data_IF_089405139979
#
_entry.id   IF_089405139979
#
_cell.length_a   1.000
_cell.length_b   1.000
_cell.length_c   1.000
_cell.angle_alpha   90.00
_cell.angle_beta   90.00
_cell.angle_gamma   90.00
#
_symmetry.space_group_name_H-M   'P 1'
#
loop_
_entity.id
_entity.type
_entity.pdbx_description
1 polymer ?
#
# COMPACT_ATOMS: atom_id res chain seq x y z
N UNK A 1 21.34 53.24 17.88
CA UNK A 1 22.34 52.35 17.92
C UNK A 1 21.25 50.99 17.32
N UNK A 2 21.87 50.62 16.33
CA UNK A 2 21.70 49.35 15.50
C UNK A 2 20.37 48.30 15.73
N UNK A 3 19.75 47.57 14.54
CA UNK A 3 20.50 47.48 13.35
C UNK A 3 18.27 47.08 12.60
N UNK A 4 18.75 47.50 11.21
CA UNK A 4 18.11 46.48 9.73
C UNK A 4 16.88 46.10 9.83
N UNK A 5 16.02 46.60 9.61
CA UNK A 5 15.27 46.47 8.49
C UNK A 5 15.56 45.28 7.14
N UNK A 6 14.89 44.62 6.85
CA UNK A 6 14.85 43.76 5.77
C UNK A 6 13.64 42.89 5.17
N UNK A 7 12.55 44.10 4.69
CA UNK A 7 11.33 43.81 3.75
C UNK A 7 12.10 43.03 2.79
N UNK A 8 10.97 41.51 2.46
CA UNK A 8 11.13 40.79 1.42
C UNK A 8 10.38 41.15 0.09
N UNK A 9 11.17 42.07 -1.02
CA UNK A 9 11.00 42.52 -2.23
C UNK A 9 10.10 40.97 -2.41
N UNK A 10 8.90 41.48 -2.97
CA UNK A 10 8.02 40.47 -3.90
C UNK A 10 8.37 41.26 -4.98
N UNK A 11 9.39 40.52 -6.02
CA UNK A 11 9.02 41.24 -8.04
C UNK A 11 7.84 40.64 -8.09
N UNK A 12 7.18 41.24 -7.96
CA UNK A 12 5.75 40.91 -9.46
C UNK A 12 6.30 41.12 -10.84
N UNK A 13 6.97 40.31 -11.38
CA UNK A 13 6.99 40.13 -13.16
C UNK A 13 5.76 40.51 -13.55
N UNK A 14 5.74 41.62 -13.80
CA UNK A 14 4.42 42.25 -14.88
C UNK A 14 4.32 41.09 -16.27
N UNK A 15 3.35 40.72 -15.82
CA UNK A 15 3.44 40.05 -17.29
C UNK A 15 2.79 40.61 -18.57
N UNK A 16 3.12 41.09 -19.50
CA UNK A 16 3.13 41.94 -20.33
C UNK A 16 1.73 41.48 -21.32
N UNK A 17 0.67 42.09 -21.18
CA UNK A 17 -0.40 41.43 -22.03
C UNK A 17 -0.25 40.56 -23.63
N UNK A 18 -1.14 39.47 -23.38
CA UNK A 18 -1.77 38.97 -24.12
C UNK A 18 -1.94 37.55 -24.08
N UNK A 19 -3.03 36.99 -24.65
CA UNK A 19 -3.40 35.54 -24.00
C UNK A 19 -4.27 35.52 -22.58
N UNK A 20 -5.83 36.19 -22.94
CA UNK A 20 -6.68 35.58 -22.05
C UNK A 20 -7.36 34.31 -22.31
N UNK A 21 -6.55 33.27 -21.39
CA UNK A 21 -8.15 32.47 -20.73
C UNK A 21 -7.31 31.64 -19.97
N UNK A 22 -8.52 31.30 -18.65
CA UNK A 22 -8.62 30.31 -18.21
C UNK A 22 -7.69 30.57 -15.91
N UNK A 23 -8.00 31.69 -15.27
CA UNK A 23 -8.52 31.77 -13.74
C UNK A 23 -9.38 31.19 -13.46
N UNK A 24 -9.42 30.20 -12.33
CA UNK A 24 -10.56 29.95 -11.33
C UNK A 24 -11.20 28.34 -11.62
N UNK A 25 -10.72 28.09 -10.57
CA UNK A 25 -11.60 27.47 -9.14
C UNK A 25 -10.97 26.96 -8.02
N UNK A 26 -11.49 27.36 -7.15
CA UNK A 26 -10.94 27.26 -5.21
C UNK A 26 -11.35 25.92 -5.33
N UNK A 27 -10.81 25.54 -3.97
CA UNK A 27 -11.93 24.64 -2.63
C UNK A 27 -13.28 24.90 -3.00
N UNK A 28 -13.93 23.66 -2.34
CA UNK A 28 -14.94 23.31 -1.81
C UNK A 28 -14.98 21.62 -1.44
N UNK A 29 -14.87 22.06 -0.33
CA UNK A 29 -15.69 20.91 0.49
C UNK A 29 -17.10 19.99 0.79
N UNK A 30 -17.67 18.89 0.27
CA UNK A 30 -18.34 18.41 1.06
C UNK A 30 -19.40 16.97 0.39
N UNK A 31 -19.52 16.48 0.83
CA UNK A 31 -20.48 15.40 0.80
C UNK A 31 -21.80 15.57 2.06
N UNK A 32 -23.19 15.37 1.76
CA UNK A 32 -23.54 13.83 1.46
C UNK A 32 -24.97 13.74 0.67
N UNK A 33 -25.53 12.98 0.95
CA UNK A 33 -26.91 12.21 0.52
C UNK A 33 -27.97 13.07 0.22
N UNK A 34 -28.88 12.62 -0.79
CA UNK A 34 -30.45 12.79 -0.91
C UNK A 34 -30.63 12.31 -2.15
N UNK A 35 -31.73 11.20 -1.99
CA UNK A 35 -32.42 10.49 -2.57
C UNK A 35 -33.78 11.29 -3.47
N UNK A 36 -33.90 11.01 -4.31
CA UNK A 36 -35.24 11.21 -5.02
C UNK A 36 -35.62 10.83 -6.54
N UNK A 37 -37.03 10.27 -6.56
CA UNK A 37 -36.89 9.18 -7.85
C UNK A 37 -37.26 9.89 -8.79
N UNK A 38 -37.14 9.90 -10.26
CA UNK A 38 -38.48 10.16 -11.60
C UNK A 38 -38.24 8.56 -12.19
N UNK A 39 -39.36 8.22 -12.15
CA UNK A 39 -39.51 7.33 -13.55
C UNK A 39 -40.67 7.66 -14.32
N UNK A 40 -40.75 7.24 -15.70
CA UNK A 40 -41.57 6.92 -15.85
C UNK A 40 -41.39 5.23 -16.87
N UNK A 41 -42.27 4.39 -17.27
CA UNK A 41 -42.12 3.44 -17.89
C UNK A 41 -42.52 3.59 -19.51
N UNK A 42 -42.16 2.62 -20.37
CA UNK A 42 -42.48 2.52 -21.44
C UNK A 42 -42.23 0.57 -21.95
N UNK A 43 -43.10 0.09 -22.40
CA UNK A 43 -44.02 -0.95 -22.69
C UNK A 43 -42.94 -2.11 -23.57
N UNK A 44 -43.21 -3.56 -23.40
CA UNK A 44 -43.29 -4.24 -24.51
C UNK A 44 -42.03 -4.86 -25.25
N UNK A 45 -41.86 -6.12 -25.28
CA UNK A 45 -41.38 -6.73 -26.43
C UNK A 45 -40.95 -8.20 -26.31
N UNK A 46 -41.98 -9.02 -25.93
CA UNK A 46 -41.90 -10.52 -25.79
C UNK A 46 -41.58 -10.85 -27.17
N UNK A 47 -40.03 -11.60 -27.07
CA UNK A 47 -40.05 -13.08 -27.86
C UNK A 47 -39.17 -14.25 -27.09
N UNK A 48 -39.44 -15.14 -27.12
CA UNK A 48 -38.96 -16.58 -26.44
C UNK A 48 -37.41 -16.87 -27.13
N UNK A 49 -37.02 -17.31 -26.34
CA UNK A 49 -35.01 -18.20 -26.90
C UNK A 49 -35.15 -19.45 -25.90
N UNK A 50 -35.42 -20.23 -26.76
CA UNK A 50 -35.41 -21.25 -26.10
C UNK A 50 -34.36 -22.18 -25.30
N UNK A 51 -34.47 -22.82 -23.95
CA UNK A 51 -33.33 -23.44 -23.93
C UNK A 51 -32.92 -24.67 -24.68
N UNK A 52 -31.22 -25.25 -25.08
CA UNK A 52 -31.72 -26.85 -25.44
C UNK A 52 -31.65 -27.38 -24.21
N UNK A 53 -31.55 -28.70 -24.60
CA UNK A 53 -31.79 -30.04 -23.60
C UNK A 53 -30.56 -30.72 -23.29
N UNK A 54 -30.38 -30.92 -22.07
CA UNK A 54 -29.69 -31.99 -20.86
C UNK A 54 -29.75 -32.94 -22.17
N UNK A 55 -28.23 -33.54 -22.39
CA UNK A 55 -27.91 -35.12 -22.99
C UNK A 55 -27.10 -35.19 -21.89
N UNK A 56 -27.91 -37.05 -21.71
CA UNK A 56 -27.38 -37.49 -20.81
C UNK A 56 -26.06 -38.44 -22.11
N UNK A 57 -24.77 -38.50 -21.13
CA UNK A 57 -23.89 -39.70 -21.60
C UNK A 57 -23.60 -40.34 -20.56
N UNK A 58 -23.66 -41.21 -20.46
CA UNK A 58 -23.53 -43.25 -20.09
C UNK A 58 -22.15 -43.32 -19.02
N UNK A 59 -21.97 -43.67 -18.06
CA UNK A 59 -21.07 -44.07 -17.30
C UNK A 59 -20.08 -44.87 -17.78
N UNK A 60 -18.47 -44.75 -18.01
CA UNK A 60 -17.90 -45.23 -18.67
C UNK A 60 -16.89 -45.41 -17.16
N UNK A 61 -16.33 -46.95 -16.84
CA UNK A 61 -16.08 -47.77 -15.95
C UNK A 61 -14.44 -46.97 -15.58
N UNK A 62 -14.59 -47.02 -14.22
CA UNK A 62 -12.95 -46.58 -13.51
C UNK A 62 -12.14 -47.73 -13.59
N UNK A 63 -10.61 -47.83 -13.96
CA UNK A 63 -9.66 -48.84 -14.40
C UNK A 63 -9.54 -48.77 -12.07
N UNK A 64 -9.22 -49.71 -11.70
CA UNK A 64 -8.91 -50.26 -10.73
C UNK A 64 -7.05 -50.16 -11.27
N UNK A 65 -6.43 -49.34 -10.44
CA UNK A 65 -5.45 -49.01 -10.25
C UNK A 65 -4.30 -49.98 -8.81
N UNK A 66 -3.97 -51.00 -9.11
CA UNK A 66 -3.50 -51.28 -7.65
C UNK A 66 -2.27 -50.55 -7.69
N UNK A 67 -2.44 -49.71 -6.42
CA UNK A 67 -1.60 -48.79 -5.59
C UNK A 67 -0.31 -49.84 -4.96
N UNK A 68 1.03 -49.91 -4.92
CA UNK A 68 1.81 -50.48 -4.14
C UNK A 68 2.16 -49.89 -3.45
N UNK A 69 1.93 -50.30 -1.91
CA UNK A 69 2.24 -49.26 -0.27
C UNK A 69 4.02 -49.72 -0.40
N UNK A 70 4.77 -48.29 -0.99
CA UNK A 70 5.88 -48.61 -0.26
C UNK A 70 5.86 -47.08 0.89
N UNK A 71 6.76 -47.70 1.96
CA UNK A 71 6.21 -46.69 3.05
C UNK A 71 7.44 -45.50 2.81
N UNK A 72 6.00 -44.60 3.45
CA UNK A 72 6.33 -42.66 3.33
C UNK A 72 6.95 -42.83 4.37
N UNK A 73 8.41 -42.22 3.38
CA UNK A 73 9.42 -41.37 4.13
C UNK A 73 8.88 -40.14 4.45
N UNK A 74 8.73 -39.72 5.74
CA UNK A 74 8.58 -38.65 6.74
C UNK A 74 8.81 -37.55 5.67
N UNK A 75 7.71 -37.06 5.16
CA UNK A 75 7.81 -35.51 4.75
C UNK A 75 7.32 -34.61 6.07
N UNK A 76 8.03 -34.98 6.83
CA UNK A 76 7.37 -33.54 8.04
C UNK A 76 8.48 -32.49 7.36
N UNK A 77 8.16 -31.73 6.43
CA UNK A 77 7.73 -30.27 6.01
C UNK A 77 7.15 -29.18 7.15
N UNK A 78 8.32 -28.55 7.63
CA UNK A 78 8.02 -27.78 8.55
C UNK A 78 6.30 -26.88 8.20
N UNK A 79 5.49 -27.05 8.90
CA UNK A 79 4.36 -25.99 8.82
C UNK A 79 4.61 -25.38 9.75
N UNK A 80 5.38 -24.32 10.11
CA UNK A 80 4.86 -23.35 11.06
C UNK A 80 3.74 -23.21 11.26
N UNK A 81 2.74 -23.85 11.48
CA UNK A 81 1.85 -23.54 12.15
C UNK A 81 1.73 -21.90 12.99
N UNK A 82 1.76 -20.66 12.37
CA UNK A 82 1.48 -19.22 13.34
C UNK A 82 0.53 -19.90 14.38
N UNK A 83 1.01 -19.91 15.50
CA UNK A 83 0.00 -19.73 16.63
C UNK A 83 -0.65 -18.88 16.90
N UNK A 84 -2.13 -19.34 17.00
CA UNK A 84 -2.72 -18.20 17.06
C UNK A 84 -3.12 -18.46 18.50
N UNK A 85 -1.69 -17.86 18.93
CA UNK A 85 -1.98 -16.64 20.72
C UNK A 85 -2.66 -15.62 20.54
N UNK A 86 -2.88 -14.72 21.67
CA UNK A 86 -3.33 -13.27 21.57
C UNK A 86 -1.82 -12.91 20.82
N UNK A 87 -2.16 -11.63 20.32
CA UNK A 87 -1.11 -11.41 19.50
C UNK A 87 -1.79 -9.27 20.00
N UNK A 88 -1.06 -8.29 20.08
CA UNK A 88 -1.23 -7.08 20.08
C UNK A 88 -0.49 -6.27 18.73
N UNK A 89 -1.08 -5.43 18.58
CA UNK A 89 -0.85 -4.39 17.55
C UNK A 89 -0.98 -2.86 17.67
N UNK A 90 0.14 -2.42 17.14
CA UNK A 90 0.05 -0.80 17.37
C UNK A 90 0.34 -0.63 16.25
N UNK A 91 -0.80 0.93 15.28
CA UNK A 91 -0.28 1.24 13.70
C UNK A 91 0.08 2.61 14.23
N UNK A 92 0.89 2.85 13.13
CA UNK A 92 1.58 4.39 13.19
C UNK A 92 1.27 4.45 11.80
N UNK A 93 0.93 5.74 11.58
CA UNK A 93 0.14 6.74 10.17
C UNK A 93 1.45 7.97 9.42
N UNK A 94 1.65 8.02 8.52
CA UNK A 94 2.20 9.40 8.04
C UNK A 94 1.96 9.24 6.50
N UNK A 95 2.35 10.49 5.72
CA UNK A 95 2.48 10.34 4.70
C UNK A 95 3.91 10.52 3.77
N UNK A 96 4.06 10.62 2.45
CA UNK A 96 5.03 11.32 1.60
C UNK A 96 4.44 11.11 0.04
N UNK A 97 5.12 12.52 -0.64
CA UNK A 97 5.39 12.43 -1.62
C UNK A 97 6.26 12.17 -3.27
N UNK A 98 5.67 11.18 -3.70
CA UNK A 98 7.36 10.73 -4.58
C UNK A 98 6.43 11.20 -5.90
N UNK A 99 7.97 10.83 -7.18
CA UNK A 99 7.86 10.49 -8.17
C UNK A 99 8.59 9.74 -8.67
N UNK A 100 8.03 8.89 -9.80
CA UNK A 100 8.54 7.73 -10.48
C UNK A 100 7.98 7.77 -12.10
N UNK A 101 8.72 6.85 -12.31
CA UNK A 101 8.24 5.82 -13.82
C UNK A 101 8.54 4.58 -13.72
N UNK A 102 7.88 3.85 -14.48
CA UNK A 102 8.31 2.50 -14.53
C UNK A 102 8.80 1.99 -15.77
N UNK A 103 9.65 0.94 -16.40
CA UNK A 103 10.06 0.16 -17.41
C UNK A 103 9.81 -1.03 -17.61
N UNK A 104 8.96 -1.65 -18.93
CA UNK A 104 8.06 -2.32 -18.99
C UNK A 104 6.63 -2.17 -20.15
N UNK A 105 6.29 -2.69 -20.93
CA UNK A 105 5.36 -1.98 -21.69
C UNK A 105 4.06 -2.54 -20.84
N UNK A 106 4.38 -3.47 -19.83
CA UNK A 106 3.02 -3.61 -19.30
C UNK A 106 2.55 -2.54 -18.17
N UNK A 107 3.29 -1.96 -17.81
CA UNK A 107 2.69 -0.76 -17.44
C UNK A 107 2.24 0.45 -17.66
N UNK A 108 2.32 0.35 -19.19
CA UNK A 108 1.20 1.28 -19.98
C UNK A 108 1.45 2.83 -19.67
N UNK A 109 0.72 3.78 -19.32
CA UNK A 109 0.67 4.68 -19.25
C UNK A 109 1.39 4.99 -17.84
N UNK A 110 1.80 4.03 -17.17
CA UNK A 110 2.39 4.29 -15.46
C UNK A 110 4.39 4.52 -16.03
N UNK A 111 4.97 4.07 -17.34
CA UNK A 111 6.07 4.35 -17.74
C UNK A 111 6.09 5.84 -17.98
N UNK A 112 5.39 6.96 -17.97
CA UNK A 112 6.03 8.34 -18.11
C UNK A 112 6.26 8.38 -16.81
N UNK A 113 6.83 9.46 -16.20
CA UNK A 113 7.07 10.24 -14.97
C UNK A 113 5.40 10.62 -14.34
N UNK A 114 5.20 10.05 -13.49
CA UNK A 114 3.88 10.26 -12.42
C UNK A 114 4.27 10.47 -11.06
N UNK A 115 3.84 11.02 -10.51
CA UNK A 115 3.85 10.92 -8.82
C UNK A 115 2.42 10.48 -7.83
N UNK A 116 3.14 10.23 -6.89
CA UNK A 116 2.10 9.29 -5.60
C UNK A 116 2.05 9.89 -4.86
N UNK A 117 0.76 10.38 -3.97
CA UNK A 117 0.75 10.67 -2.44
C UNK A 117 0.68 8.86 -1.61
N UNK A 118 1.92 8.71 -1.29
CA UNK A 118 1.96 7.59 -0.48
C UNK A 118 1.26 7.49 1.45
N UNK A 119 -0.12 7.44 1.52
CA UNK A 119 -0.43 7.05 2.82
C UNK A 119 0.69 6.16 3.47
N UNK A 120 0.87 5.80 4.45
CA UNK A 120 1.88 4.85 4.95
C UNK A 120 1.48 4.55 6.63
N UNK A 121 0.74 3.30 6.23
CA UNK A 121 0.75 2.74 7.88
C UNK A 121 1.83 1.37 7.63
N UNK A 122 2.37 1.46 9.18
CA UNK A 122 2.91 0.68 9.98
C UNK A 122 2.51 0.05 10.97
N UNK A 123 2.53 -1.25 11.38
CA UNK A 123 1.98 -1.97 11.77
C UNK A 123 2.71 -2.92 12.91
N UNK A 124 2.91 -2.69 13.93
CA UNK A 124 3.87 -3.36 14.46
C UNK A 124 2.92 -4.33 15.62
N UNK A 125 3.33 -6.08 15.54
CA UNK A 125 2.86 -6.99 16.08
C UNK A 125 3.61 -7.56 17.20
N UNK A 126 3.11 -8.28 18.27
CA UNK A 126 4.39 -8.41 19.40
C UNK A 126 3.24 -9.64 20.11
N UNK A 127 3.75 -10.86 20.64
CA UNK A 127 2.91 -12.18 21.31
C UNK A 127 2.55 -11.25 22.91
N UNK A 128 2.83 -10.26 23.32
CA UNK A 128 3.03 -9.74 24.66
C UNK A 128 3.50 -8.28 24.98
N UNK A 129 2.68 -7.77 25.67
CA UNK A 129 2.75 -6.10 25.84
C UNK A 129 4.26 -6.15 26.47
N UNK A 130 4.94 -5.04 26.59
CA UNK A 130 6.28 -4.72 27.69
C UNK A 130 5.80 -5.05 29.21
N UNK A 131 6.59 -6.12 30.07
CA UNK A 131 6.13 -5.94 31.17
C UNK A 131 5.50 -4.86 32.39
N UNK A 132 6.34 -3.80 31.96
CA UNK A 132 6.42 -2.81 33.07
C UNK A 132 5.63 -1.68 32.58
N UNK A 133 5.56 -1.73 31.12
CA UNK A 133 5.09 -0.36 30.57
C UNK A 133 3.73 -1.14 29.78
N UNK A 134 3.03 -1.99 29.52
CA UNK A 134 1.44 -2.13 29.31
C UNK A 134 1.66 -1.88 27.55
N UNK A 135 2.75 -1.89 26.59
CA UNK A 135 2.71 -1.28 25.30
C UNK A 135 2.92 -1.95 24.31
N UNK A 136 3.12 -1.76 23.25
CA UNK A 136 4.13 -2.83 21.92
C UNK A 136 5.30 -1.59 21.92
N UNK A 137 5.11 -0.57 21.74
CA UNK A 137 6.47 0.33 21.43
C UNK A 137 5.84 1.82 22.08
N UNK A 138 6.80 2.97 22.49
CA UNK A 138 6.52 4.08 22.33
C UNK A 138 6.55 4.81 21.43
N UNK A 139 5.05 5.60 21.31
CA UNK A 139 4.76 6.23 20.11
C UNK A 139 5.58 7.33 19.65
N UNK A 140 5.85 7.97 20.45
CA UNK A 140 7.02 9.23 20.05
C UNK A 140 8.03 8.92 19.44
N UNK A 141 8.84 7.48 20.21
CA UNK A 141 9.88 7.27 20.02
C UNK A 141 9.31 6.98 17.97
N UNK A 142 8.51 5.91 17.89
CA UNK A 142 7.96 5.01 16.65
C UNK A 142 7.67 6.27 15.82
N UNK A 143 6.78 7.33 15.95
CA UNK A 143 6.96 8.76 15.33
C UNK A 143 7.86 9.30 14.72
N UNK A 144 8.91 9.44 15.73
CA UNK A 144 9.95 10.14 15.08
C UNK A 144 10.92 9.25 14.41
N UNK A 145 11.17 7.82 14.31
CA UNK A 145 11.63 6.46 13.45
C UNK A 145 11.43 7.11 12.15
N UNK A 146 10.05 6.66 12.09
CA UNK A 146 9.21 6.82 10.90
C UNK A 146 9.28 8.19 10.44
N UNK A 147 9.38 8.96 10.54
CA UNK A 147 9.60 10.16 9.58
C UNK A 147 10.81 10.04 9.44
N UNK A 148 12.29 9.85 9.80
CA UNK A 148 13.71 9.35 9.21
C UNK A 148 13.34 9.31 8.64
N UNK A 149 12.63 7.90 8.63
CA UNK A 149 12.85 6.76 7.33
C UNK A 149 12.05 6.87 6.01
N UNK A 150 11.22 7.51 6.46
CA UNK A 150 10.43 8.00 5.47
C UNK A 150 10.66 9.38 4.45
N UNK A 151 11.65 10.14 5.41
CA UNK A 151 12.11 11.27 4.33
C UNK A 151 13.23 11.24 3.66
N UNK A 152 13.84 9.82 3.58
CA UNK A 152 15.12 9.28 2.46
C UNK A 152 14.25 9.43 1.03
N UNK A 153 12.62 9.51 1.34
CA UNK A 153 12.04 9.34 0.00
C UNK A 153 10.83 10.59 -0.16
N UNK A 154 10.38 11.66 1.37
CA UNK A 154 9.64 11.94 0.90
C UNK A 154 9.99 13.50 0.00
N UNK A 155 9.38 14.22 -1.24
CA UNK A 155 9.46 14.59 -1.71
C UNK A 155 10.85 14.68 -2.74
N UNK A 156 11.18 13.41 -3.35
CA UNK A 156 12.23 12.58 -4.15
C UNK A 156 11.71 12.03 -5.47
N UNK A 157 12.63 11.92 -6.34
CA UNK A 157 12.38 11.07 -7.90
C UNK A 157 12.88 9.70 -7.29
N UNK A 158 12.14 8.33 -7.14
CA UNK A 158 12.29 7.08 -7.07
C UNK A 158 13.32 6.69 -7.69
N UNK A 159 13.50 7.09 -9.17
CA UNK A 159 14.42 6.55 -9.98
C UNK A 159 16.14 6.78 -10.12
N UNK A 160 15.64 8.05 -9.05
CA UNK A 160 17.04 8.73 -9.41
C UNK A 160 18.30 7.83 -8.02
N UNK A 161 16.95 7.86 -6.90
CA UNK A 161 17.31 6.89 -5.46
C UNK A 161 17.59 5.46 -5.87
N UNK A 162 16.53 5.07 -6.50
CA UNK A 162 16.80 3.44 -6.74
C UNK A 162 16.89 3.16 -8.32
N UNK A 163 18.15 3.49 -8.86
CA UNK A 163 18.18 3.28 -9.78
C UNK A 163 18.15 1.96 -10.91
N UNK A 164 17.56 1.73 -11.86
CA UNK A 164 17.13 0.31 -12.45
C UNK A 164 16.15 -0.55 -11.98
N UNK A 165 15.30 -0.31 -10.55
CA UNK A 165 14.35 -0.67 -10.24
C UNK A 165 12.89 -0.45 -10.56
N UNK A 166 11.73 -1.26 -10.56
CA UNK A 166 10.43 -0.69 -11.15
C UNK A 166 9.87 -0.64 -9.48
N UNK A 167 9.69 0.97 -9.36
CA UNK A 167 9.54 1.27 -7.58
C UNK A 167 7.90 1.32 -7.26
N UNK A 168 7.27 -0.35 -7.57
CA UNK A 168 6.12 -0.14 -7.33
C UNK A 168 5.64 -0.31 -5.96
N UNK A 169 4.47 0.04 -6.04
CA UNK A 169 3.96 0.20 -4.29
C UNK A 169 4.20 -1.22 -3.36
N UNK A 170 4.40 -2.31 -3.74
CA UNK A 170 4.97 -3.52 -3.41
C UNK A 170 6.32 -3.85 -2.89
N UNK A 171 7.11 -3.35 -3.68
CA UNK A 171 8.52 -2.98 -3.56
C UNK A 171 9.12 -1.73 -2.83
N UNK A 172 8.21 -1.32 -2.66
CA UNK A 172 8.61 0.18 -1.78
C UNK A 172 7.92 -0.41 -0.63
N UNK A 173 7.18 -0.61 0.15
CA UNK A 173 6.83 -1.18 1.43
C UNK A 173 7.79 -2.61 1.93
N UNK A 174 8.49 -3.05 1.21
CA UNK A 174 10.39 -3.84 1.13
C UNK A 174 10.59 -2.93 1.51
N UNK A 175 11.25 -1.77 0.89
CA UNK A 175 12.50 -0.77 1.20
C UNK A 175 11.79 -0.31 2.50
N UNK A 176 10.92 0.32 2.49
CA UNK A 176 10.22 1.11 3.83
C UNK A 176 10.59 0.20 5.46
N UNK A 177 10.71 -1.15 4.71
CA UNK A 177 10.20 -1.82 5.89
C UNK A 177 12.57 -2.03 6.45
N UNK A 178 12.54 -2.24 5.40
CA UNK A 178 14.26 -2.83 5.40
C UNK A 178 15.04 -1.40 6.66
N UNK A 179 14.65 -0.36 5.78
CA UNK A 179 14.83 0.87 6.61
C UNK A 179 14.57 1.15 8.19
N UNK A 180 13.24 0.33 8.02
CA UNK A 180 12.65 0.63 9.33
C UNK A 180 13.97 -0.70 10.85
N UNK A 181 14.03 -1.71 9.77
CA UNK A 181 14.49 -2.69 10.44
C UNK A 181 15.97 -2.67 10.95
N UNK A 182 16.27 -1.24 9.93
CA UNK A 182 18.02 -0.70 10.64
C UNK A 182 17.67 0.27 11.97
N UNK A 183 16.45 1.03 12.03
CA UNK A 183 16.27 1.80 13.04
C UNK A 183 16.15 1.14 14.03
N UNK A 184 15.50 -0.10 14.15
CA UNK A 184 14.50 -0.99 15.29
C UNK A 184 16.01 -2.23 15.85
N UNK A 185 16.78 -2.31 15.16
CA UNK A 185 17.66 -2.97 15.48
C UNK A 185 18.18 -3.34 16.90
N UNK A 186 17.84 -4.54 17.55
CA UNK A 186 17.72 -4.41 19.31
C UNK A 186 17.02 -3.99 19.86
N UNK A 187 16.08 -3.18 19.40
CA UNK A 187 15.24 -1.97 19.90
C UNK A 187 13.64 -2.85 20.25
N UNK A 188 12.96 -3.74 19.01
CA UNK A 188 11.98 -4.55 19.13
C UNK A 188 12.24 -5.29 18.80
N UNK A 189 11.46 -6.67 18.88
CA UNK A 189 11.33 -7.94 18.42
C UNK A 189 10.04 -7.94 18.05
N UNK A 190 9.23 -8.75 17.47
CA UNK A 190 7.55 -8.79 16.75
C UNK A 190 7.92 -9.41 14.99
N UNK A 191 6.38 -8.85 14.70
CA UNK A 191 6.59 -8.60 13.11
C UNK A 191 6.13 -7.33 13.26
N UNK A 192 6.22 -6.77 11.81
CA UNK A 192 6.33 -5.29 10.58
C UNK A 192 5.47 -5.72 9.41
N UNK A 193 4.12 -4.92 9.92
CA UNK A 193 3.34 -4.70 8.31
C UNK A 193 3.79 -3.28 8.05
N UNK A 194 4.72 -3.16 6.54
CA UNK A 194 4.15 -1.75 6.39
C UNK A 194 2.90 -1.90 5.21
N UNK A 195 2.27 -1.11 4.94
CA UNK A 195 1.28 -0.71 4.15
C UNK A 195 1.30 0.25 3.39
N UNK A 196 1.18 0.72 2.05
CA UNK A 196 1.42 1.87 0.86
C UNK A 196 0.05 1.94 0.39
N UNK A 197 -0.63 2.80 0.38
CA UNK A 197 -1.84 3.37 -0.26
C UNK A 197 -1.25 4.78 -1.37
N UNK A 198 -1.15 4.00 -2.25
CA UNK A 198 -1.24 4.93 -3.28
C UNK A 198 -2.13 5.50 -4.35
N UNK A 199 -3.35 5.06 -3.58
CA UNK A 199 -4.58 5.86 -4.02
C UNK A 199 -5.54 5.62 -2.84
N UNK A 200 -7.25 6.02 -3.20
CA UNK A 200 -7.94 5.67 -2.04
C UNK A 200 -8.59 4.29 -2.63
N UNK A 201 -8.06 3.68 -3.88
CA UNK A 201 -8.53 2.36 -4.86
C UNK A 201 -7.31 1.68 -4.38
N UNK A 202 -6.61 1.72 -4.45
CA UNK A 202 -4.72 0.78 -4.60
C UNK A 202 -4.15 0.65 -3.64
N UNK A 203 -3.97 -0.02 -2.90
CA UNK A 203 -2.86 -0.15 -1.68
C UNK A 203 -2.07 -1.53 -2.14
N UNK A 204 -0.62 -1.94 -1.28
CA UNK A 204 -0.08 -3.02 -1.14
C UNK A 204 0.26 -2.95 0.19
N UNK A 205 1.28 -4.30 0.61
CA UNK A 205 1.57 -4.13 1.97
C UNK A 205 3.04 -5.32 1.78
N UNK A 206 3.89 -5.18 3.02
CA UNK A 206 4.71 -6.19 3.17
C UNK A 206 5.30 -6.42 4.37
N UNK A 207 4.99 -7.65 5.21
CA UNK A 207 4.81 -8.07 6.69
C UNK A 207 6.43 -9.01 6.66
N UNK A 208 7.12 -8.76 7.32
CA UNK A 208 7.85 -9.86 7.80
C UNK A 208 8.41 -9.67 9.32
N UNK A 209 9.12 -10.54 9.83
CA UNK A 209 9.82 -10.80 11.48
C UNK A 209 11.15 -10.23 11.35
N UNK A 210 10.78 -9.16 12.26
CA UNK A 210 12.22 -8.27 12.84
C UNK A 210 13.02 -9.05 14.25
N UNK A 211 14.28 -10.19 13.80
CA UNK A 211 14.80 -10.36 14.90
C UNK A 211 16.04 -10.02 16.24
N UNK A 212 16.47 -10.29 16.94
CA UNK A 212 16.94 -9.45 17.94
C UNK A 212 18.41 -8.47 16.89
N UNK A 213 18.82 -9.35 16.05
CA UNK A 213 19.89 -8.86 14.85
C UNK A 213 19.71 -8.02 14.14
N UNK A 214 18.45 -8.11 13.68
CA UNK A 214 17.82 -6.84 13.18
C UNK A 214 17.33 -7.76 11.85
N UNK A 215 16.98 -7.23 10.75
CA UNK A 215 16.49 -7.75 9.26
C UNK A 215 18.16 -8.84 9.10
#
# INVERSE_FOLDING_TARGET
TKANDSSINFVVKELNGKDEQVAAAMVAVNSPWLTLLVLPAMMRGFTEATAPALVSRTSAAVPSAHFSSSPMKNFATSMHLRGGGERYSLGLRDSIMIAHSFTGKEFGPAQNMHGATYTVDVEFHVESLAPRLNWVLDIGEGMTMLKKVLGEYNFKNLNELLPGENTTTEFMCKKIFEGLCVELKGKFKGSITVKLWESHSAWASYTNDIGADGC
#
